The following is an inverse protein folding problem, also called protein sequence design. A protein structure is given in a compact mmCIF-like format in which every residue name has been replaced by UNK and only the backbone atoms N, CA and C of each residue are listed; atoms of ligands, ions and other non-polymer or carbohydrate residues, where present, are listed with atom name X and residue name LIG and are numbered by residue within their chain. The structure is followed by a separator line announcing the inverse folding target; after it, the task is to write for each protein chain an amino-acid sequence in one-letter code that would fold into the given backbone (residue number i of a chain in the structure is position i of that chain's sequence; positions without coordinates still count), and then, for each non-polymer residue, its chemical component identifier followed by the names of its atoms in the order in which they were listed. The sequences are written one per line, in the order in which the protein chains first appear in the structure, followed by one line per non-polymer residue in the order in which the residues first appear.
data_IF_625102371672
#
_entry.id   IF_625102371672
#
_cell.length_a   1.000
_cell.length_b   1.000
_cell.length_c   1.000
_cell.angle_alpha   90.00
_cell.angle_beta   90.00
_cell.angle_gamma   90.00
#
_symmetry.space_group_name_H-M   'P 1'
#
loop_
_entity.id
_entity.type
_entity.pdbx_description
1 polymer ?
#
# COMPACT_ATOMS: atom_id res chain seq x y z
N UNK A 1 -6.18 -29.14 -7.30
CA UNK A 1 -6.00 -27.99 -6.89
C UNK A 1 -4.50 -27.48 -6.59
N UNK A 2 -3.61 -28.71 -6.44
CA UNK A 2 -2.30 -28.35 -6.30
C UNK A 2 -2.20 -27.35 -7.63
N UNK A 3 -2.08 -27.93 -8.42
CA UNK A 3 -1.27 -27.32 -9.93
C UNK A 3 -2.06 -25.63 -10.21
N UNK A 4 -2.76 -25.13 -9.36
CA UNK A 4 -3.02 -23.84 -9.37
C UNK A 4 -2.58 -23.07 -8.49
N UNK A 5 -2.04 -23.60 -7.45
CA UNK A 5 -1.21 -23.67 -6.08
C UNK A 5 0.54 -23.54 -6.86
N UNK A 6 1.11 -24.33 -7.98
CA UNK A 6 2.50 -24.17 -8.11
C UNK A 6 2.77 -23.30 -9.27
N UNK A 7 1.47 -22.65 -9.76
CA UNK A 7 1.63 -21.57 -10.69
C UNK A 7 1.38 -19.98 -10.02
N UNK A 8 2.46 -19.13 -10.05
CA UNK A 8 1.84 -17.83 -9.59
C UNK A 8 1.16 -17.11 -10.36
N UNK A 9 1.08 -17.22 -11.52
CA UNK A 9 -0.27 -16.52 -12.60
C UNK A 9 -1.28 -17.53 -12.32
N UNK A 10 -1.73 -18.48 -11.97
CA UNK A 10 -2.55 -18.89 -11.91
C UNK A 10 -3.26 -18.58 -10.32
N UNK A 11 -2.48 -18.63 -9.60
CA UNK A 11 -2.63 -18.21 -8.27
C UNK A 11 -3.24 -17.17 -8.25
N UNK A 12 -2.59 -15.88 -8.55
CA UNK A 12 -2.59 -14.79 -8.88
C UNK A 12 -4.42 -13.97 -9.69
N UNK A 13 -4.51 -14.94 -10.72
CA UNK A 13 -5.95 -14.80 -11.45
C UNK A 13 -7.08 -15.43 -10.31
N UNK A 14 -6.82 -16.62 -9.93
CA UNK A 14 -7.70 -17.38 -8.96
C UNK A 14 -7.72 -16.93 -7.91
N UNK A 15 -7.28 -15.77 -7.06
CA UNK A 15 -7.20 -14.88 -6.03
C UNK A 15 -8.12 -13.59 -6.08
N UNK A 16 -7.73 -12.97 -7.72
CA UNK A 16 -8.62 -12.20 -7.92
C UNK A 16 -10.07 -12.57 -8.15
N UNK A 17 -9.81 -13.48 -9.15
CA UNK A 17 -11.54 -14.18 -9.21
C UNK A 17 -12.38 -14.20 -7.78
N UNK A 18 -11.48 -14.82 -6.67
CA UNK A 18 -12.13 -15.34 -5.77
C UNK A 18 -12.84 -13.83 -4.75
N UNK A 19 -11.75 -12.58 -5.04
CA UNK A 19 -12.59 -11.21 -4.34
C UNK A 19 -13.24 -10.86 -5.17
N UNK A 20 -13.14 -11.02 -6.24
CA UNK A 20 -14.44 -10.89 -6.94
C UNK A 20 -15.91 -11.28 -6.89
N UNK A 21 -15.77 -12.69 -6.76
CA UNK A 21 -17.23 -13.20 -6.31
C UNK A 21 -17.49 -13.33 -4.72
N UNK A 22 -16.81 -12.80 -3.86
CA UNK A 22 -17.08 -12.30 -2.64
C UNK A 22 -17.48 -10.92 -2.72
N UNK A 23 -16.90 -10.02 -2.95
CA UNK A 23 -17.64 -8.58 -3.30
C UNK A 23 -18.89 -8.71 -3.57
N UNK A 24 -19.01 -9.67 -4.84
CA UNK A 24 -20.64 -9.75 -5.87
C UNK A 24 -21.76 -10.23 -4.23
N UNK A 25 -20.99 -11.24 -3.68
CA UNK A 25 -22.36 -11.55 -2.80
C UNK A 25 -22.51 -11.01 -1.78
N UNK A 26 -21.24 -10.10 -1.16
CA UNK A 26 -21.28 -9.37 -0.09
C UNK A 26 -21.92 -8.51 -0.32
N UNK A 27 -22.36 -7.15 -1.65
CA UNK A 27 -23.00 -6.48 -2.29
C UNK A 27 -24.58 -6.87 -2.22
N UNK A 28 -24.57 -7.93 -2.85
CA UNK A 28 -25.94 -8.94 -3.09
C UNK A 28 -26.58 -8.96 -1.49
N UNK A 29 -25.92 -9.44 -0.84
CA UNK A 29 -26.83 -9.55 0.51
C UNK A 29 -27.01 -8.53 0.97
N UNK A 30 -26.22 -7.57 1.72
CA UNK A 30 -26.26 -6.71 2.15
C UNK A 30 -26.53 -5.04 1.32
N UNK A 31 -26.52 -5.26 0.03
CA UNK A 31 -26.92 -4.38 -0.61
C UNK A 31 -26.39 -2.53 -0.48
N UNK A 32 -25.16 -3.11 0.37
CA UNK A 32 -24.42 -1.85 0.95
C UNK A 32 -23.24 -1.99 -0.09
N UNK A 33 -22.43 -0.60 -0.44
CA UNK A 33 -20.75 -0.85 -0.78
C UNK A 33 -21.12 -0.52 -2.72
N UNK A 34 -21.98 -0.61 -3.19
CA UNK A 34 -22.22 -0.14 -4.97
C UNK A 34 -20.86 0.67 -5.05
N UNK A 35 -20.44 0.18 -6.13
CA UNK A 35 -19.32 0.49 -6.84
C UNK A 35 -19.58 2.12 -7.54
N UNK A 36 -19.41 2.79 -6.66
CA UNK A 36 -19.17 4.02 -7.14
C UNK A 36 -20.01 5.15 -5.82
N UNK A 37 -20.50 5.01 -4.90
CA UNK A 37 -20.59 5.67 -3.73
C UNK A 37 -19.92 6.23 -3.29
N UNK A 38 -19.92 7.52 -2.29
CA UNK A 38 -18.82 8.50 -1.54
C UNK A 38 -18.14 7.58 -0.81
N UNK A 39 -19.30 6.34 -0.03
CA UNK A 39 -18.19 5.59 0.85
C UNK A 39 -17.32 4.68 -0.03
N UNK A 40 -17.46 4.19 -0.91
CA UNK A 40 -16.76 2.47 -1.51
C UNK A 40 -15.56 3.62 -2.22
N UNK A 41 -15.63 4.50 -2.97
CA UNK A 41 -14.81 5.36 -3.39
C UNK A 41 -13.71 5.91 -1.90
N UNK A 42 -14.39 6.37 -1.04
CA UNK A 42 -13.19 6.45 -0.03
C UNK A 42 -12.80 4.88 1.10
N UNK A 43 -13.17 4.15 0.68
CA UNK A 43 -12.59 2.68 0.81
C UNK A 43 -11.73 2.57 0.11
N UNK A 44 -12.11 2.61 -1.50
CA UNK A 44 -10.84 2.48 -2.62
C UNK A 44 -9.85 3.12 -2.48
N UNK A 45 -9.77 4.83 -2.02
CA UNK A 45 -8.30 5.18 -1.57
C UNK A 45 -7.87 5.13 -0.48
N UNK A 46 -8.47 4.86 0.79
CA UNK A 46 -7.87 4.23 1.83
C UNK A 46 -7.24 2.82 1.63
N UNK A 47 -7.85 1.78 1.10
CA UNK A 47 -7.04 0.56 0.65
C UNK A 47 -5.92 0.52 -0.29
N UNK A 48 -5.76 1.78 -1.00
CA UNK A 48 -4.48 2.21 -2.32
C UNK A 48 -3.79 2.73 -1.27
N UNK A 49 -3.92 3.78 -0.55
CA UNK A 49 -2.94 4.10 0.58
C UNK A 49 -2.49 3.42 1.28
N UNK A 50 -3.22 2.44 1.81
CA UNK A 50 -2.39 1.62 3.08
C UNK A 50 -1.92 0.24 1.87
N UNK A 51 -1.85 0.27 1.07
CA UNK A 51 -1.32 -0.86 -0.10
C UNK A 51 0.52 -0.37 -0.30
N UNK A 52 0.03 1.16 -0.61
CA UNK A 52 1.26 1.90 -0.96
C UNK A 52 2.01 2.12 0.22
N UNK A 53 1.59 2.35 1.61
CA UNK A 53 2.32 2.48 2.94
C UNK A 53 3.16 1.32 3.05
N UNK A 54 2.20 0.21 3.10
CA UNK A 54 2.61 -1.32 3.26
C UNK A 54 4.13 -1.86 2.03
N UNK A 55 3.79 -1.40 1.25
CA UNK A 55 5.20 -1.40 0.26
C UNK A 55 6.13 -0.32 0.53
N UNK A 56 5.91 1.02 0.81
CA UNK A 56 6.84 1.74 1.10
C UNK A 56 7.59 1.43 2.37
N UNK A 57 6.61 0.88 3.63
CA UNK A 57 7.40 0.92 4.28
C UNK A 57 8.56 -0.78 5.04
N UNK A 58 7.67 -1.23 4.01
CA UNK A 58 8.78 -3.09 3.81
C UNK A 58 9.24 -2.96 3.10
N UNK A 59 9.94 -2.21 2.11
CA UNK A 59 11.13 -1.56 1.25
C UNK A 59 12.39 -1.18 2.69
N UNK A 60 11.65 0.03 3.58
CA UNK A 60 12.68 0.42 4.02
C UNK A 60 13.34 0.10 5.06
N UNK A 61 12.39 -1.45 5.83
CA UNK A 61 12.62 -2.31 6.55
C UNK A 61 13.73 -3.31 6.00
N UNK A 62 13.49 -3.71 4.70
CA UNK A 62 14.29 -4.64 3.69
C UNK A 62 15.80 -3.80 4.02
N UNK A 63 15.93 -2.45 3.21
CA UNK A 63 17.36 -1.71 3.55
C UNK A 63 17.78 -1.58 4.60
N UNK A 64 17.06 -1.31 6.26
CA UNK A 64 17.80 -1.06 7.25
C UNK A 64 17.98 -2.66 7.94
N UNK A 65 17.42 -3.64 8.16
CA UNK A 65 17.29 -4.83 8.48
C UNK A 65 17.86 -5.74 7.76
N UNK A 66 17.58 -6.17 6.64
CA UNK A 66 17.95 -7.04 5.67
C UNK A 66 19.56 -6.60 4.99
N UNK A 67 19.52 -5.71 3.73
CA UNK A 67 20.69 -5.19 2.85
C UNK A 67 21.73 -4.84 3.35
N UNK A 68 21.90 -3.24 4.48
CA UNK A 68 22.51 -2.70 4.84
C UNK A 68 23.27 -3.80 5.90
N UNK A 69 22.99 -4.34 6.65
CA UNK A 69 23.81 -5.42 7.52
C UNK A 69 24.40 -6.10 7.13
N UNK A 70 23.79 -6.73 6.06
CA UNK A 70 24.63 -8.03 5.40
C UNK A 70 25.62 -7.49 4.38
N UNK A 71 25.44 -6.41 3.93
CA UNK A 71 26.87 -6.09 3.02
C UNK A 71 28.08 -6.31 2.97
N UNK A 72 28.50 -6.04 4.55
CA UNK A 72 30.02 -6.56 4.96
C UNK A 72 30.13 -7.99 4.68
N UNK A 73 29.37 -8.54 4.75
CA UNK A 73 29.27 -10.25 5.10
C UNK A 73 29.18 -10.59 3.38
N UNK A 74 29.36 -10.10 2.51
CA UNK A 74 29.38 -10.94 0.88
C UNK A 74 30.46 -10.24 0.28
N UNK A 75 30.85 -11.35 -0.54
CA UNK A 75 32.27 -11.37 -0.75
C UNK A 75 32.37 -9.85 -1.67
N UNK A 76 33.67 -9.43 -2.12
CA UNK A 76 33.22 -8.30 -2.76
C UNK A 76 33.05 -8.35 -4.38
N UNK A 77 33.44 -9.08 -4.93
CA UNK A 77 32.91 -9.66 -6.39
C UNK A 77 31.71 -10.35 -6.47
N UNK A 78 31.03 -10.12 -5.51
CA UNK A 78 29.16 -10.39 -5.74
C UNK A 78 28.44 -9.01 -5.34
N UNK A 79 29.17 -8.19 -4.42
CA UNK A 79 28.69 -6.73 -4.46
C UNK A 79 28.05 -5.90 -5.53
N UNK A 80 28.73 -6.29 -6.56
CA UNK A 80 28.37 -5.46 -7.71
C UNK A 80 26.48 -6.12 -7.69
N UNK A 81 26.56 -7.56 -7.96
CA UNK A 81 25.39 -7.59 -7.84
C UNK A 81 24.11 -7.25 -7.62
N UNK A 82 24.24 -7.06 -6.30
CA UNK A 82 23.33 -6.41 -5.42
C UNK A 82 23.08 -4.58 -5.38
N UNK A 83 24.40 -4.26 -5.64
CA UNK A 83 24.51 -2.87 -5.77
C UNK A 83 23.95 -2.13 -7.12
N UNK A 84 24.05 -2.86 -8.35
CA UNK A 84 23.94 -2.46 -9.82
C UNK A 84 22.26 -3.01 -10.30
N UNK A 85 21.76 -3.91 -9.71
CA UNK A 85 20.93 -4.84 -10.32
C UNK A 85 19.51 -4.82 -9.05
N UNK A 86 20.04 -5.44 -8.15
CA UNK A 86 18.76 -5.39 -7.01
C UNK A 86 18.57 -4.28 -6.58
N UNK A 87 19.71 -3.38 -5.91
CA UNK A 87 19.33 -2.31 -5.41
C UNK A 87 18.35 -0.84 -5.79
N UNK A 88 18.51 -0.72 -7.55
CA UNK A 88 17.91 0.24 -8.48
C UNK A 88 16.96 -0.14 -8.46
N UNK A 89 16.77 -1.40 -8.65
CA UNK A 89 15.21 -2.19 -8.78
C UNK A 89 14.60 -1.67 -7.85
N UNK A 90 14.63 -2.13 -6.30
CA UNK A 90 14.09 -2.24 -4.91
C UNK A 90 13.85 -0.11 -5.00
N UNK A 91 15.09 0.18 -5.09
CA UNK A 91 14.84 1.80 -5.11
C UNK A 91 14.00 2.45 -5.98
N UNK A 92 13.81 2.19 -7.13
CA UNK A 92 12.26 2.58 -8.13
C UNK A 92 11.26 2.46 -7.49
N UNK A 93 11.26 1.20 -6.86
CA UNK A 93 9.60 0.52 -5.91
C UNK A 93 9.00 1.74 -4.77
N UNK A 94 10.52 1.64 -3.96
CA UNK A 94 10.64 2.30 -2.61
C UNK A 94 9.95 3.92 -3.18
N UNK A 95 10.86 4.72 -4.32
CA UNK A 95 10.12 5.90 -4.66
C UNK A 95 8.48 6.15 -5.28
N UNK A 96 8.38 5.14 -5.91
CA UNK A 96 7.12 5.43 -6.64
C UNK A 96 5.76 5.19 -5.19
N UNK A 97 6.37 4.15 -4.43
CA UNK A 97 5.64 3.49 -3.13
C UNK A 97 5.14 4.97 -2.07
N UNK A 98 6.08 5.28 -1.77
CA UNK A 98 6.57 6.94 -1.33
C UNK A 98 5.47 7.84 -1.86
N UNK A 99 5.76 8.12 -3.10
CA UNK A 99 4.80 9.01 -3.91
C UNK A 99 3.01 8.88 -3.16
N UNK A 100 2.85 7.45 -3.99
CA UNK A 100 1.88 6.88 -4.33
C UNK A 100 0.88 6.92 -2.70
N UNK A 101 1.90 6.63 -1.68
CA UNK A 101 1.13 7.12 -0.13
C UNK A 101 1.43 8.21 0.18
N UNK A 102 1.78 9.48 -0.08
CA UNK A 102 1.65 10.82 -0.15
C UNK A 102 0.79 11.15 -1.10
N UNK A 103 0.37 11.04 -2.23
CA UNK A 103 -0.56 11.16 -2.96
C UNK A 103 -2.17 10.44 -2.63
N UNK A 104 -2.27 9.22 -2.59
CA UNK A 104 -3.44 8.63 -2.03
C UNK A 104 -3.90 9.41 -0.70
N UNK A 105 -2.65 9.25 0.18
CA UNK A 105 -2.79 10.32 1.80
C UNK A 105 -3.63 11.69 1.71
N UNK A 106 -3.24 12.11 0.72
CA UNK A 106 -3.75 13.53 0.32
C UNK A 106 -5.09 13.73 -0.33
N UNK A 107 -5.52 12.72 -1.21
CA UNK A 107 -6.88 12.28 -1.87
C UNK A 107 -7.88 12.37 -0.39
N UNK A 108 -7.43 11.50 0.46
CA UNK A 108 -7.95 11.11 1.53
C UNK A 108 -8.25 11.90 2.51
N UNK A 109 -7.52 12.82 2.45
CA UNK A 109 -7.51 14.06 3.78
C UNK A 109 -8.57 15.28 2.71
N UNK A 110 -8.29 15.27 1.52
CA UNK A 110 -9.37 16.20 0.91
C UNK A 110 -10.66 15.55 1.07
N UNK A 111 -11.05 14.44 0.92
CA UNK A 111 -12.42 13.54 0.74
C UNK A 111 -12.84 13.62 1.37
N UNK A 112 -12.13 13.51 3.01
CA UNK A 112 -12.49 13.33 4.21
C UNK A 112 -12.58 14.53 4.90
N UNK A 113 -12.12 15.64 4.59
CA UNK A 113 -12.28 17.62 4.61
C UNK A 113 -11.34 18.02 5.54
N UNK A 114 -10.50 17.38 5.73
CA UNK A 114 -9.26 17.51 6.97
C UNK A 114 -7.99 17.61 6.73
N UNK A 115 -7.80 18.39 5.08
CA UNK A 115 -6.93 18.68 4.72
C UNK A 115 -5.62 19.58 5.52
N UNK A 116 -6.69 20.47 5.78
CA UNK A 116 -6.22 21.99 6.51
C UNK A 116 -6.11 21.52 7.89
N UNK A 117 -6.47 20.99 8.71
CA UNK A 117 -6.16 20.32 9.65
C UNK A 117 -4.53 19.09 9.87
N UNK A 118 -4.44 18.50 8.49
CA UNK A 118 -3.28 17.80 8.66
C UNK A 118 -2.26 18.61 8.10
N UNK A 119 -2.76 19.36 7.21
CA UNK A 119 -1.36 20.28 6.75
C UNK A 119 -0.96 21.34 7.90
N UNK A 120 -1.75 21.62 8.77
CA UNK A 120 -1.39 22.64 9.90
C UNK A 120 -1.05 22.05 11.50
N UNK A 121 -1.13 20.14 11.13
CA UNK A 121 -1.16 19.60 12.32
C UNK A 121 -2.08 19.79 13.67
N UNK A 122 -2.71 20.39 12.99
CA UNK A 122 -4.43 20.55 13.84
C UNK A 122 -3.95 21.59 14.85
N UNK A 123 -3.06 22.95 14.46
CA UNK A 123 -2.63 23.81 15.27
C UNK A 123 -3.99 25.02 14.75
N UNK A 124 -4.71 24.85 13.89
CA UNK A 124 -6.02 25.47 13.25
C UNK A 124 -7.23 25.64 14.53
N UNK A 125 -7.25 24.66 14.38
CA UNK A 125 -8.78 24.30 15.83
C UNK A 125 -8.15 22.89 16.36
N UNK A 126 -8.45 23.23 17.59
CA UNK A 126 -8.03 22.33 19.03
C UNK A 126 -8.55 21.39 18.24
N UNK A 127 -7.63 20.22 18.76
CA UNK A 127 -7.84 18.70 18.83
C UNK A 127 -8.81 17.52 18.86
N UNK A 128 -9.95 18.45 19.06
CA UNK A 128 -10.91 18.07 19.91
C UNK A 128 -12.13 17.39 19.07
N UNK A 129 -11.96 17.26 17.79
CA UNK A 129 -12.90 16.87 16.91
C UNK A 129 -12.51 15.71 16.48
N UNK A 130 -11.37 15.00 16.55
CA UNK A 130 -10.82 13.78 15.92
C UNK A 130 -10.73 12.58 16.61
N UNK A 131 -11.29 12.56 17.93
CA UNK A 131 -11.23 11.65 19.18
C UNK A 131 -12.62 11.41 19.18
N UNK A 132 -13.36 11.53 18.05
CA UNK A 132 -15.11 10.92 18.21
C UNK A 132 -15.01 9.99 17.05
N UNK A 133 -14.24 9.11 16.63
CA UNK A 133 -14.61 8.31 16.36
C UNK A 133 -13.71 7.19 16.97
#
# INVERSE_FOLDING_TARGET
MASILSNLRSTVIAGFVLTVVMVVIVIGATGEGMPGDSAWIAFMWRWLHVLSAVMWVGLLWYFNFVQIPNMPKIPDDQKPAIGKVIAPAALWWFRWAAMATIVTGLLLALGNGYLVEAITLGLTDGVAKHTAI
#
